data_IF_320706195125
#
_entry.id   IF_320706195125
#
_cell.length_a   1.000
_cell.length_b   1.000
_cell.length_c   1.000
_cell.angle_alpha   90.00
_cell.angle_beta   90.00
_cell.angle_gamma   90.00
#
_symmetry.space_group_name_H-M   'P 1'
#
loop_
_entity.id
_entity.type
_entity.pdbx_description
1 polymer ?
#
# COMPACT_ATOMS: atom_id res chain seq x y z
N UNK A 1 -11.35 26.52 42.35
CA UNK A 1 -11.30 27.29 41.51
C UNK A 1 -10.41 27.17 39.88
N UNK A 2 -10.68 26.07 39.48
CA UNK A 2 -9.62 26.07 38.42
C UNK A 2 -9.36 27.33 37.55
N UNK A 3 -8.15 27.25 37.74
CA UNK A 3 -7.53 28.53 36.72
C UNK A 3 -7.68 28.28 35.30
N UNK A 4 -7.73 29.72 34.64
CA UNK A 4 -8.20 29.95 33.30
C UNK A 4 -7.00 29.07 32.54
N UNK A 5 -5.69 29.13 32.88
CA UNK A 5 -4.73 28.42 32.29
C UNK A 5 -4.75 26.91 32.50
N UNK A 6 -5.53 26.24 33.79
CA UNK A 6 -5.19 24.85 33.83
C UNK A 6 -6.46 24.03 32.90
N UNK A 7 -7.80 25.43 32.83
CA UNK A 7 -8.47 24.57 31.74
C UNK A 7 -7.95 24.49 30.23
N UNK A 8 -6.90 26.03 30.03
CA UNK A 8 -6.73 26.07 28.23
C UNK A 8 -5.59 24.48 28.57
N UNK A 9 -4.75 24.17 28.73
CA UNK A 9 -4.10 22.96 28.89
C UNK A 9 -4.88 21.68 28.85
N UNK A 10 -5.97 21.79 29.74
CA UNK A 10 -6.79 20.18 29.40
C UNK A 10 -7.53 20.53 28.52
N UNK A 11 -7.83 21.43 27.84
CA UNK A 11 -8.13 21.45 26.37
C UNK A 11 -7.08 20.88 24.93
N UNK A 12 -5.87 21.73 25.53
CA UNK A 12 -4.30 21.34 24.51
C UNK A 12 -4.22 19.83 24.71
N UNK A 13 -4.72 19.30 26.00
CA UNK A 13 -4.38 17.50 25.88
C UNK A 13 -5.07 16.86 25.40
N UNK A 14 -6.49 17.34 25.25
CA UNK A 14 -7.77 16.60 24.63
C UNK A 14 -7.49 16.89 22.96
N UNK A 15 -7.11 17.81 22.58
CA UNK A 15 -6.94 17.99 21.01
C UNK A 15 -5.30 16.97 20.75
N UNK A 16 -4.45 17.33 21.61
CA UNK A 16 -3.41 16.37 21.02
C UNK A 16 -3.98 14.92 20.72
N UNK A 17 -4.52 14.02 21.76
CA UNK A 17 -5.02 12.84 22.00
C UNK A 17 -6.15 12.71 20.69
N UNK A 18 -6.78 13.80 20.28
CA UNK A 18 -7.48 13.52 19.04
C UNK A 18 -7.05 13.60 17.82
N UNK A 19 -5.99 14.50 17.56
CA UNK A 19 -4.59 14.31 16.89
C UNK A 19 -4.11 12.71 17.02
N UNK A 20 -3.37 12.50 17.73
CA UNK A 20 -3.13 11.44 17.82
C UNK A 20 -3.73 9.91 17.31
N UNK A 21 -5.24 9.95 17.76
CA UNK A 21 -5.72 8.87 17.24
C UNK A 21 -6.35 9.22 15.85
N UNK A 22 -6.36 10.20 15.30
CA UNK A 22 -6.63 10.63 13.80
C UNK A 22 -5.19 10.05 13.00
N UNK A 23 -3.85 10.09 13.54
CA UNK A 23 -2.64 9.94 13.11
C UNK A 23 -2.92 8.27 12.90
N UNK A 24 -3.09 7.53 13.65
CA UNK A 24 -3.02 6.26 14.15
C UNK A 24 -4.55 6.07 13.27
N UNK A 25 -5.64 5.91 12.84
CA UNK A 25 -6.61 5.57 12.06
C UNK A 25 -6.01 5.71 10.63
N UNK A 26 -5.29 7.33 10.31
CA UNK A 26 -4.59 7.63 8.85
C UNK A 26 -3.91 6.51 8.43
N UNK A 27 -2.38 6.08 9.37
CA UNK A 27 -1.62 4.82 9.01
C UNK A 27 -2.39 3.87 8.76
N UNK A 28 -3.26 3.23 9.65
CA UNK A 28 -3.88 1.90 9.27
C UNK A 28 -4.17 1.84 7.59
N UNK A 29 -5.17 3.21 7.54
CA UNK A 29 -5.91 3.32 6.67
C UNK A 29 -4.62 2.97 5.41
N UNK A 30 -3.50 4.22 5.59
CA UNK A 30 -2.77 3.82 4.74
C UNK A 30 -1.87 2.47 4.22
N UNK A 31 -1.48 1.58 5.46
CA UNK A 31 -1.32 0.15 5.24
C UNK A 31 -1.96 -1.03 4.89
N UNK A 32 -3.84 -0.17 5.05
CA UNK A 32 -4.93 -0.94 4.19
C UNK A 32 -4.56 -1.10 2.70
N UNK A 33 -4.20 0.05 2.38
CA UNK A 33 -4.25 0.50 0.95
C UNK A 33 -2.90 -0.04 0.35
N UNK A 34 -1.80 0.48 0.95
CA UNK A 34 -0.92 -0.37 0.27
C UNK A 34 -0.93 -1.93 0.66
N UNK A 35 -1.78 -2.67 0.99
CA UNK A 35 -1.73 -3.76 1.01
C UNK A 35 -3.03 -4.60 -0.25
N UNK A 36 -3.74 -3.41 -0.12
CA UNK A 36 -4.30 -4.33 -1.27
C UNK A 36 -3.87 -4.19 -2.81
N UNK A 37 -2.63 -2.78 -2.67
CA UNK A 37 -2.01 -2.93 -3.84
C UNK A 37 -0.88 -4.18 -3.84
N UNK A 38 -0.30 -4.43 -3.42
CA UNK A 38 0.80 -5.37 -3.50
C UNK A 38 -0.35 -7.11 -3.84
N UNK A 39 -1.70 -6.98 -3.23
CA UNK A 39 -2.38 -7.97 -4.11
C UNK A 39 -2.86 -7.96 -5.22
N UNK A 40 -3.00 -6.52 -5.37
CA UNK A 40 -3.85 -6.33 -7.02
C UNK A 40 -2.38 -6.66 -8.19
N UNK A 41 -1.27 -6.33 -7.49
CA UNK A 41 0.20 -6.63 -8.33
C UNK A 41 0.50 -8.07 -8.30
N UNK A 42 0.25 -9.08 -7.47
CA UNK A 42 0.69 -10.54 -7.17
C UNK A 42 -0.24 -11.10 -8.34
N UNK A 43 -1.86 -10.79 -8.47
CA UNK A 43 -3.26 -11.16 -9.18
C UNK A 43 -2.41 -11.00 -10.44
N UNK A 44 -2.43 -9.38 -11.06
CA UNK A 44 -1.80 -9.22 -12.15
C UNK A 44 -0.72 -10.25 -13.21
N UNK A 45 0.19 -10.52 -11.72
CA UNK A 45 1.44 -11.30 -12.24
C UNK A 45 1.15 -12.69 -12.76
N UNK A 46 0.21 -12.96 -11.52
CA UNK A 46 -0.80 -14.39 -12.05
C UNK A 46 -1.74 -14.54 -13.51
N UNK A 47 -2.07 -13.27 -13.95
CA UNK A 47 -2.84 -13.18 -15.17
C UNK A 47 -1.77 -13.10 -16.06
N UNK A 48 -0.98 -12.51 -16.00
CA UNK A 48 0.53 -12.94 -16.79
C UNK A 48 0.85 -13.84 -16.99
N UNK A 49 1.14 -14.41 -16.46
CA UNK A 49 1.45 -15.96 -16.33
C UNK A 49 0.30 -17.17 -16.73
N UNK A 50 -0.77 -16.91 -16.90
CA UNK A 50 -1.81 -17.24 -17.45
C UNK A 50 -1.94 -17.11 -19.19
N UNK A 51 -2.14 -15.84 -19.42
CA UNK A 51 -1.58 -15.14 -21.11
C UNK A 51 -0.40 -16.28 -21.33
N UNK A 52 0.78 -15.81 -21.06
CA UNK A 52 1.94 -16.92 -21.07
C UNK A 52 2.02 -18.29 -21.26
N UNK A 53 0.65 -18.80 -20.48
CA UNK A 53 0.87 -20.78 -20.51
C UNK A 53 0.57 -20.96 -21.79
N UNK A 54 0.56 -22.59 -21.87
CA UNK A 54 0.11 -23.33 -23.18
C UNK A 54 -1.79 -23.49 -22.86
N UNK A 55 -1.88 -22.26 -21.81
CA UNK A 55 -3.71 -22.58 -22.01
C UNK A 55 -4.03 -21.87 -22.74
N UNK A 56 -3.70 -20.29 -22.36
CA UNK A 56 -4.25 -19.22 -23.29
C UNK A 56 -3.41 -19.14 -23.97
N UNK A 57 -1.99 -18.82 -24.26
CA UNK A 57 -1.24 -18.77 -24.99
C UNK A 57 -0.97 -17.62 -26.23
N UNK A 58 -1.10 -15.86 -25.30
CA UNK A 58 -1.03 -14.76 -26.17
C UNK A 58 0.45 -14.74 -26.82
N UNK A 59 0.80 -14.62 -28.13
CA UNK A 59 2.05 -15.04 -28.55
C UNK A 59 2.51 -13.46 -28.41
N UNK A 60 2.04 -12.08 -28.24
CA UNK A 60 2.63 -11.02 -27.78
C UNK A 60 3.24 -10.91 -26.14
N UNK A 61 2.78 -11.47 -25.23
CA UNK A 61 2.89 -11.53 -24.38
C UNK A 61 3.96 -13.06 -23.99
N UNK A 62 3.67 -13.88 -24.84
CA UNK A 62 4.70 -15.11 -24.14
C UNK A 62 5.82 -15.03 -24.90
N UNK A 63 6.21 -14.82 -26.38
CA UNK A 63 7.41 -15.15 -26.98
C UNK A 63 7.71 -12.68 -27.41
N UNK A 64 7.01 -12.33 -27.39
CA UNK A 64 7.34 -11.10 -27.71
C UNK A 64 7.76 -10.12 -26.51
N UNK A 65 8.50 -8.79 -26.69
CA UNK A 65 9.29 -8.04 -25.46
C UNK A 65 8.33 -7.70 -24.44
N UNK A 66 7.06 -7.51 -25.14
CA UNK A 66 6.01 -6.70 -24.12
C UNK A 66 5.94 -7.61 -22.91
N UNK A 67 5.46 -9.09 -22.94
CA UNK A 67 5.49 -9.67 -21.47
C UNK A 67 6.64 -9.85 -20.86
N UNK A 68 8.13 -9.55 -20.99
CA UNK A 68 8.73 -9.61 -20.44
C UNK A 68 9.04 -8.32 -19.35
N UNK A 69 8.43 -6.92 -20.34
CA UNK A 69 8.93 -5.54 -19.64
C UNK A 69 7.78 -5.50 -19.04
N UNK A 70 6.44 -5.89 -19.16
CA UNK A 70 5.54 -6.19 -17.98
C UNK A 70 5.82 -6.97 -17.20
N UNK A 71 6.30 -7.88 -17.36
CA UNK A 71 6.70 -9.31 -16.14
C UNK A 71 7.86 -8.01 -15.31
N UNK A 72 8.76 -7.84 -15.67
CA UNK A 72 9.79 -6.60 -15.08
C UNK A 72 9.14 -5.64 -14.23
N UNK A 73 7.90 -4.94 -15.02
CA UNK A 73 7.79 -4.06 -13.96
C UNK A 73 6.88 -4.31 -13.05
N UNK A 74 6.04 -5.29 -12.91
CA UNK A 74 4.95 -6.11 -11.97
C UNK A 74 5.89 -6.32 -10.84
N UNK A 75 6.86 -7.12 -11.43
CA UNK A 75 8.00 -7.74 -10.22
C UNK A 75 8.78 -6.03 -9.54
N UNK A 76 9.40 -5.03 -9.92
CA UNK A 76 9.77 -4.13 -9.48
C UNK A 76 8.83 -2.97 -8.73
N UNK A 77 7.27 -2.99 -9.43
CA UNK A 77 6.14 -3.09 -8.66
C UNK A 77 5.58 -3.49 -7.24
N UNK A 78 6.06 -4.58 -6.55
CA UNK A 78 5.68 -5.62 -6.16
C UNK A 78 6.89 -5.14 -4.78
N UNK A 79 8.24 -5.03 -5.12
CA UNK A 79 9.37 -4.92 -4.66
C UNK A 79 9.30 -3.45 -3.50
N UNK A 80 8.80 -2.32 -4.56
CA UNK A 80 8.76 -1.18 -4.28
C UNK A 80 7.79 -1.08 -3.13
N UNK A 81 6.29 -2.05 -3.37
CA UNK A 81 5.12 -1.65 -2.69
C UNK A 81 5.32 -2.73 -1.41
N UNK A 82 6.59 -3.81 -1.59
CA UNK A 82 6.65 -4.12 0.08
C UNK A 82 7.65 -3.02 0.77
N UNK A 83 8.50 -2.40 0.14
CA UNK A 83 9.51 -1.63 1.14
C UNK A 83 8.53 -0.81 1.17
N UNK A 84 7.54 0.42 0.37
CA UNK A 84 6.78 0.84 0.95
C UNK A 84 5.71 0.54 2.33
N UNK A 85 5.33 -0.49 2.37
CA UNK A 85 4.45 -1.33 3.47
C UNK A 85 5.23 -1.61 4.56
N UNK A 86 6.62 -1.73 4.59
CA UNK A 86 7.83 -1.83 5.23
C UNK A 86 7.90 -0.78 6.74
N UNK A 87 7.77 0.33 5.74
CA UNK A 87 7.62 1.61 6.36
C UNK A 87 6.54 2.16 7.06
N UNK A 88 5.62 1.61 6.60
CA UNK A 88 4.35 2.05 7.37
C UNK A 88 4.31 1.41 8.71
N UNK A 89 4.55 0.04 8.70
CA UNK A 89 4.46 -1.03 9.49
C UNK A 89 5.16 -0.88 10.56
N UNK A 90 5.80 0.16 10.68
CA UNK A 90 6.86 0.47 11.78
C UNK A 90 5.71 1.18 12.99
#
# INVERSE_FOLDING_TARGET
MYTDAALGQAVEEIAELDRIERIGETRSHLLAHISAAVKALQNATHTLEQLRSNSVYDVEFADGRDGRDVATFLDDSIRNTRAAYAVVHT
#
